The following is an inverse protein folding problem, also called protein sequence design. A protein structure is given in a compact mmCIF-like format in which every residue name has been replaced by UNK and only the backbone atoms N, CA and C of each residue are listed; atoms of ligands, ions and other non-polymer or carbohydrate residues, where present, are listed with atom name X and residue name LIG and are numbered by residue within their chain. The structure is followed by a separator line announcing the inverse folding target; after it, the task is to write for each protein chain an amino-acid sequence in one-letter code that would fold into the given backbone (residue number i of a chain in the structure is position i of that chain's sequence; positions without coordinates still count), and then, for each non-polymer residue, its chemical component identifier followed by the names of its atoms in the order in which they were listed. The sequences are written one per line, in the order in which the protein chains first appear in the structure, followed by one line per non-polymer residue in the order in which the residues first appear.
data_IF_511868944470
#
_entry.id   IF_511868944470
#
_cell.length_a   1.000
_cell.length_b   1.000
_cell.length_c   1.000
_cell.angle_alpha   90.00
_cell.angle_beta   90.00
_cell.angle_gamma   90.00
#
_symmetry.space_group_name_H-M   'P 1'
#
loop_
_entity.id
_entity.type
_entity.pdbx_description
1 polymer ?
#
# COMPACT_ATOMS: atom_id res chain seq x y z
N UNK A 1 5.95 21.01 0.19
CA UNK A 1 5.41 21.88 -0.77
C UNK A 1 3.97 22.84 -0.01
N UNK A 2 2.62 22.17 -0.83
CA UNK A 2 1.78 22.44 -0.48
C UNK A 2 0.95 22.40 0.69
N UNK A 3 1.16 21.16 1.39
CA UNK A 3 0.48 20.90 2.66
C UNK A 3 1.89 22.33 3.36
N UNK A 4 2.95 22.45 3.43
CA UNK A 4 3.56 23.62 3.89
C UNK A 4 2.97 24.74 3.90
N UNK A 5 2.47 24.68 2.74
CA UNK A 5 1.85 26.56 2.91
C UNK A 5 1.05 26.87 3.16
N UNK A 6 -0.13 25.13 3.32
CA UNK A 6 -1.58 25.44 3.62
C UNK A 6 -0.87 25.41 5.12
N UNK A 7 -0.52 24.71 6.14
CA UNK A 7 -0.35 24.90 7.91
C UNK A 7 0.30 26.29 8.11
N UNK A 8 1.14 26.63 7.34
CA UNK A 8 1.13 27.91 7.21
C UNK A 8 0.48 28.96 7.48
N UNK A 9 -0.30 29.06 6.28
CA UNK A 9 -1.09 30.24 6.00
C UNK A 9 -2.31 29.79 6.95
N UNK A 10 -2.82 28.90 7.60
CA UNK A 10 -3.60 28.15 8.66
C UNK A 10 -3.28 28.97 10.43
N UNK A 11 -1.55 28.97 10.13
CA UNK A 11 -0.78 29.92 11.31
C UNK A 11 -0.75 31.13 11.21
N UNK A 12 -1.09 31.89 9.65
CA UNK A 12 -1.59 33.45 10.35
C UNK A 12 0.00 34.21 9.43
N UNK A 13 0.53 33.30 8.75
CA UNK A 13 1.97 33.02 7.89
C UNK A 13 1.59 33.36 6.59
N UNK A 14 2.17 34.12 5.81
CA UNK A 14 2.31 34.64 4.13
C UNK A 14 3.25 33.50 3.38
N UNK A 15 3.02 32.62 3.50
CA UNK A 15 4.09 31.39 2.17
C UNK A 15 4.33 31.82 0.83
N UNK A 16 5.65 32.01 -0.05
CA UNK A 16 5.74 31.85 -0.83
C UNK A 16 6.07 30.67 -1.26
N UNK A 17 5.09 30.40 -2.05
CA UNK A 17 5.02 29.02 -2.97
C UNK A 17 5.78 29.03 -4.30
N UNK A 18 7.29 28.37 -4.73
CA UNK A 18 7.85 28.22 -5.78
C UNK A 18 7.45 27.05 -6.44
N UNK A 19 6.45 26.97 -7.56
CA UNK A 19 6.92 26.11 -8.38
C UNK A 19 7.53 26.16 -9.79
N UNK A 20 8.38 25.39 -10.32
CA UNK A 20 9.21 25.00 -11.60
C UNK A 20 8.94 25.00 -12.75
N UNK A 21 7.64 24.36 -12.96
CA UNK A 21 6.52 24.08 -13.86
C UNK A 21 5.42 24.86 -13.78
N UNK A 22 5.52 24.69 -15.18
CA UNK A 22 3.50 25.34 -15.22
C UNK A 22 2.28 24.38 -15.02
N UNK A 23 2.78 23.21 -13.79
CA UNK A 23 1.86 22.23 -13.55
C UNK A 23 2.25 22.21 -12.14
N UNK A 24 0.60 21.85 -10.94
CA UNK A 24 1.29 21.70 -9.91
C UNK A 24 1.38 20.15 -9.73
N UNK A 25 2.05 19.52 -8.21
CA UNK A 25 1.70 18.66 -7.70
C UNK A 25 2.53 17.54 -7.77
N UNK A 26 3.73 18.18 -9.03
CA UNK A 26 5.28 17.06 -8.89
C UNK A 26 4.82 15.90 -9.32
N UNK A 27 5.16 14.63 -8.46
CA UNK A 27 4.66 13.24 -9.04
C UNK A 27 2.98 13.06 -8.84
N UNK A 28 2.37 13.80 -8.73
CA UNK A 28 1.06 13.43 -8.74
C UNK A 28 0.37 14.52 -9.61
N UNK A 29 1.08 15.19 -10.78
CA UNK A 29 0.96 16.03 -11.59
C UNK A 29 -0.39 15.17 -12.57
N UNK A 30 -1.13 16.06 -13.71
CA UNK A 30 -1.38 15.47 -14.69
C UNK A 30 -1.42 16.98 -15.87
N UNK A 31 -1.88 16.41 -16.71
CA UNK A 31 -1.83 17.11 -18.23
C UNK A 31 -3.27 16.93 -18.65
N UNK A 32 -3.69 17.81 -19.62
CA UNK A 32 -4.43 17.68 -20.81
C UNK A 32 -4.08 17.61 -22.71
N UNK A 33 -4.25 17.17 -22.82
CA UNK A 33 -4.18 16.63 -24.31
C UNK A 33 -5.02 17.66 -25.07
N UNK A 34 -4.53 17.52 -26.84
CA UNK A 34 -5.55 18.54 -27.94
C UNK A 34 -6.61 18.03 -27.95
N UNK A 35 -7.26 16.79 -27.41
CA UNK A 35 -8.26 16.50 -27.47
C UNK A 35 -8.93 16.35 -26.57
N UNK A 36 -8.63 16.91 -25.67
CA UNK A 36 -9.04 17.51 -24.02
C UNK A 36 -9.01 16.56 -22.62
N UNK A 37 -8.51 14.62 -23.01
CA UNK A 37 -8.21 13.83 -22.23
C UNK A 37 -7.11 14.22 -21.47
N UNK A 38 -6.86 13.62 -19.93
CA UNK A 38 -6.43 14.03 -18.82
C UNK A 38 -5.28 12.59 -18.83
N UNK A 39 -4.08 12.52 -19.08
CA UNK A 39 -2.99 11.72 -18.47
C UNK A 39 -2.01 12.40 -17.65
N UNK A 40 -1.85 11.46 -16.56
CA UNK A 40 -1.39 11.07 -14.96
C UNK A 40 -0.04 11.31 -15.09
N UNK A 41 0.99 11.57 -13.85
CA UNK A 41 2.24 11.27 -13.96
C UNK A 41 2.50 9.50 -13.37
N UNK A 42 1.45 9.17 -12.69
CA UNK A 42 1.08 7.65 -12.21
C UNK A 42 0.26 7.69 -11.76
N UNK A 43 -0.54 6.18 -11.38
CA UNK A 43 -1.53 5.78 -10.87
C UNK A 43 -1.09 5.82 -9.66
N UNK A 44 -2.33 6.82 -9.12
CA UNK A 44 -2.03 7.14 -7.55
C UNK A 44 -3.23 6.43 -6.41
N UNK A 45 -3.45 5.52 -5.17
CA UNK A 45 -3.70 4.95 -4.42
C UNK A 45 -4.42 5.91 -3.34
N UNK A 46 -5.11 6.15 -2.81
CA UNK A 46 -5.59 6.67 -1.12
C UNK A 46 -6.12 5.46 -0.43
N UNK A 47 -5.21 5.57 0.70
CA UNK A 47 -5.71 4.20 1.72
C UNK A 47 -6.12 5.60 3.00
N UNK A 48 -7.16 4.48 3.47
CA UNK A 48 -7.51 4.72 4.91
C UNK A 48 -6.67 4.94 5.77
N UNK A 49 -5.40 4.23 6.14
CA UNK A 49 -4.57 4.42 6.78
C UNK A 49 -3.49 5.70 6.60
N UNK A 50 -4.26 6.67 5.82
CA UNK A 50 -3.13 7.74 5.51
C UNK A 50 -4.22 9.00 6.20
N UNK A 51 -4.15 8.79 7.91
CA UNK A 51 -4.47 9.83 8.66
C UNK A 51 -4.11 11.73 8.07
N UNK A 52 -2.90 11.82 7.79
CA UNK A 52 -2.92 13.22 7.38
C UNK A 52 -3.59 13.74 6.01
N UNK A 53 -3.68 12.85 5.01
CA UNK A 53 -4.57 12.78 4.01
C UNK A 53 -5.84 13.62 4.34
N UNK A 54 -6.08 12.20 5.24
CA UNK A 54 -7.84 12.17 5.77
C UNK A 54 -8.54 13.79 6.08
N UNK A 55 -7.52 14.68 7.25
CA UNK A 55 -7.88 15.33 7.64
C UNK A 55 -7.53 16.61 6.28
N UNK A 56 -6.60 16.51 5.89
CA UNK A 56 -6.01 17.98 4.79
C UNK A 56 -7.59 17.48 3.44
N UNK A 57 -8.33 16.63 3.21
CA UNK A 57 -9.19 16.37 2.95
C UNK A 57 -10.36 16.49 3.39
N UNK A 58 -10.49 16.91 4.61
CA UNK A 58 -11.40 17.26 5.93
C UNK A 58 -11.62 18.91 6.02
N UNK A 59 -10.13 19.15 5.79
CA UNK A 59 -10.32 20.52 6.25
C UNK A 59 -10.52 21.30 5.46
N UNK A 60 -10.46 20.89 3.58
CA UNK A 60 -10.71 21.63 2.43
C UNK A 60 -12.25 21.46 2.20
N UNK A 61 -12.86 20.25 3.00
CA UNK A 61 -14.27 20.01 2.55
C UNK A 61 -14.12 19.34 1.70
N UNK A 62 -13.60 18.54 1.01
CA UNK A 62 -13.53 17.84 -0.41
C UNK A 62 -13.33 16.17 -0.41
N UNK A 63 -13.91 15.52 1.33
CA UNK A 63 -13.93 13.95 1.06
C UNK A 63 -14.33 13.02 0.13
N UNK A 64 -15.89 14.36 -0.56
CA UNK A 64 -16.57 13.12 -1.55
C UNK A 64 -15.91 13.32 -2.92
N UNK A 65 -14.23 13.44 -2.95
CA UNK A 65 -13.48 13.71 -3.79
C UNK A 65 -12.84 12.12 -3.85
N UNK A 66 -12.69 11.72 -2.94
CA UNK A 66 -12.14 10.30 -2.63
C UNK A 66 -13.23 8.81 -3.17
N UNK A 67 -13.22 8.09 -4.28
CA UNK A 67 -14.02 7.39 -4.71
C UNK A 67 -13.42 6.07 -4.18
N UNK A 68 -14.12 5.59 -2.67
CA UNK A 68 -13.72 4.49 -1.96
C UNK A 68 -14.28 3.31 -2.70
N UNK A 69 -13.92 2.25 -2.68
CA UNK A 69 -13.72 0.61 -3.60
C UNK A 69 -13.98 -0.26 -2.58
N UNK A 70 -14.73 -1.37 -2.96
CA UNK A 70 -14.43 -2.34 -2.42
C UNK A 70 -13.13 -2.77 -1.09
N UNK A 71 -13.48 -3.69 -0.40
CA UNK A 71 -12.18 -3.66 0.91
C UNK A 71 -12.10 -4.94 0.32
N UNK A 72 -11.39 -4.82 -1.08
CA UNK A 72 -10.79 -5.91 -1.84
C UNK A 72 -9.31 -6.32 -2.43
N UNK A 73 -8.40 -6.82 -2.26
CA UNK A 73 -7.59 -6.97 -3.31
C UNK A 73 -7.67 -8.03 -4.19
N UNK A 74 -7.55 -7.66 -5.72
CA UNK A 74 -7.81 -8.44 -6.79
C UNK A 74 -6.70 -8.52 -7.18
N UNK A 75 -5.96 -9.72 -7.79
CA UNK A 75 -4.98 -10.48 -8.27
C UNK A 75 -4.94 -11.30 -9.73
N UNK A 76 -4.42 -10.72 -10.65
CA UNK A 76 -4.70 -11.27 -12.13
C UNK A 76 -3.87 -12.76 -11.98
N UNK A 77 -4.32 -13.68 -12.30
CA UNK A 77 -3.60 -14.86 -12.40
C UNK A 77 -2.90 -15.28 -13.64
N UNK A 78 -1.46 -15.11 -13.79
CA UNK A 78 -0.56 -15.36 -14.63
C UNK A 78 -0.43 -17.10 -15.07
N UNK A 79 -1.18 -18.38 -14.78
CA UNK A 79 -1.16 -19.41 -15.32
C UNK A 79 -2.45 -19.54 -15.69
N UNK A 80 -3.55 -18.49 -15.70
CA UNK A 80 -4.59 -18.86 -16.35
C UNK A 80 -5.22 -17.50 -16.81
N UNK A 81 -4.85 -17.46 -17.90
CA UNK A 81 -5.10 -15.73 -18.50
C UNK A 81 -6.67 -15.41 -18.61
N UNK A 82 -6.98 -14.53 -18.04
CA UNK A 82 -8.31 -13.57 -18.51
C UNK A 82 -9.22 -14.07 -16.69
N UNK A 83 -8.48 -14.67 -15.75
CA UNK A 83 -8.85 -15.23 -14.41
C UNK A 83 -8.36 -14.49 -13.85
N UNK A 84 -9.23 -14.29 -12.52
CA UNK A 84 -8.81 -13.50 -11.75
C UNK A 84 -9.05 -14.07 -9.94
N UNK A 85 -8.00 -14.02 -8.85
CA UNK A 85 -8.55 -13.94 -7.40
C UNK A 85 -8.31 -13.03 -6.56
N UNK A 86 -8.77 -12.99 -5.41
CA UNK A 86 -9.37 -11.96 -4.29
C UNK A 86 -9.18 -12.43 -3.18
N UNK A 87 -8.74 -11.43 -2.37
CA UNK A 87 -8.50 -11.51 -1.14
C UNK A 87 -9.31 -10.28 -0.43
N UNK A 88 -10.86 -11.09 0.06
CA UNK A 88 -11.93 -9.98 0.54
C UNK A 88 -11.89 -10.09 2.15
N UNK A 89 -12.21 -8.60 2.43
CA UNK A 89 -11.85 -8.54 3.62
C UNK A 89 -13.08 -7.96 4.42
N UNK A 90 -13.93 -8.99 5.14
CA UNK A 90 -15.69 -8.22 5.54
C UNK A 90 -15.14 -7.21 6.85
N UNK A 91 -16.43 -6.82 5.96
CA UNK A 91 -16.81 -5.17 7.35
C UNK A 91 -17.28 -5.41 8.26
N UNK A 92 -18.23 -6.57 8.60
CA UNK A 92 -18.25 -6.92 10.35
C UNK A 92 -17.08 -7.57 10.53
N UNK A 93 -15.75 -7.94 10.54
CA UNK A 93 -14.92 -8.78 10.92
C UNK A 93 -13.89 -7.20 11.39
N UNK A 94 -13.20 -6.57 12.28
CA UNK A 94 -11.95 -5.90 13.13
C UNK A 94 -10.62 -6.53 12.39
N UNK A 95 -9.78 -5.03 11.86
CA UNK A 95 -8.93 -5.86 11.87
C UNK A 95 -7.78 -6.36 13.31
N UNK A 96 -6.93 -7.46 12.96
CA UNK A 96 -6.62 -7.93 11.94
C UNK A 96 -7.24 -9.13 11.11
N UNK A 97 -8.15 -9.38 12.33
CA UNK A 97 -9.37 -10.42 12.04
C UNK A 97 -9.67 -10.58 10.66
N UNK A 98 -10.56 -9.31 10.05
CA UNK A 98 -10.90 -9.33 8.34
C UNK A 98 -9.75 -9.88 7.49
N UNK A 99 -8.41 -9.70 7.68
CA UNK A 99 -7.64 -9.67 7.00
C UNK A 99 -6.77 -11.15 7.17
N UNK A 100 -6.60 -12.08 8.46
CA UNK A 100 -6.83 -13.12 8.09
C UNK A 100 -7.94 -14.09 7.56
N UNK A 101 -8.99 -13.29 7.78
CA UNK A 101 -10.25 -14.39 7.23
C UNK A 101 -10.33 -14.09 5.33
N UNK A 102 -9.68 -13.09 5.40
CA UNK A 102 -9.25 -13.45 3.43
C UNK A 102 -8.55 -13.84 3.46
N UNK A 103 -7.38 -14.12 3.82
CA UNK A 103 -6.11 -14.93 3.79
C UNK A 103 -6.84 -16.89 3.41
N UNK A 104 -7.37 -16.91 4.45
CA UNK A 104 -8.44 -18.41 5.07
C UNK A 104 -9.05 -18.67 3.83
N UNK A 105 -9.67 -17.47 3.33
CA UNK A 105 -10.83 -17.85 2.25
C UNK A 105 -10.44 -17.69 0.81
N UNK A 106 -9.28 -17.27 0.34
CA UNK A 106 -8.49 -17.56 -1.15
C UNK A 106 -7.96 -18.43 -0.86
N UNK A 107 -8.29 -19.74 -2.10
CA UNK A 107 -7.78 -21.15 -2.48
C UNK A 107 -7.46 -21.13 -3.54
N UNK A 108 -6.57 -20.23 -4.50
CA UNK A 108 -5.85 -20.19 -5.48
C UNK A 108 -4.54 -19.61 -5.25
N UNK A 109 -4.75 -18.65 -4.47
CA UNK A 109 -2.88 -17.88 -4.54
C UNK A 109 -1.99 -18.98 -3.20
N UNK A 110 -2.80 -19.03 -2.52
CA UNK A 110 -1.96 -19.80 -1.45
C UNK A 110 -2.60 -21.63 -0.62
N UNK A 111 -1.87 -22.28 -0.98
CA UNK A 111 -1.94 -24.04 -0.66
C UNK A 111 -2.24 -23.40 0.86
N UNK A 112 -2.83 -24.50 1.82
CA UNK A 112 -2.86 -24.90 3.24
C UNK A 112 -1.56 -24.63 3.81
N UNK A 113 -0.61 -25.08 3.90
CA UNK A 113 1.05 -25.63 4.01
C UNK A 113 1.46 -24.56 3.98
N UNK A 114 0.97 -23.68 3.10
CA UNK A 114 1.77 -22.14 2.93
C UNK A 114 0.99 -21.13 3.93
N UNK A 115 -0.67 -21.30 3.87
CA UNK A 115 -0.80 -19.90 4.64
C UNK A 115 -0.69 -19.87 6.19
N UNK A 116 0.03 -21.56 6.76
CA UNK A 116 0.03 -22.16 8.02
C UNK A 116 1.32 -21.46 7.97
N UNK A 117 2.21 -21.90 7.17
CA UNK A 117 4.15 -21.16 7.34
C UNK A 117 3.75 -19.55 7.53
N UNK A 118 2.83 -18.93 6.36
CA UNK A 118 3.30 -17.63 6.31
C UNK A 118 2.36 -16.49 7.30
N UNK A 119 1.47 -17.38 8.03
CA UNK A 119 0.63 -17.07 9.77
C UNK A 119 2.20 -17.26 10.30
N UNK A 120 2.88 -17.89 10.66
CA UNK A 120 3.56 -18.42 11.30
C UNK A 120 4.65 -17.01 11.53
N UNK A 121 5.09 -17.63 10.06
CA UNK A 121 6.25 -16.00 9.80
C UNK A 121 6.33 -14.81 10.44
N UNK A 122 4.95 -14.22 9.71
CA UNK A 122 4.58 -12.90 10.35
C UNK A 122 4.00 -12.96 11.85
N UNK A 123 4.10 -13.67 12.24
CA UNK A 123 3.28 -13.36 13.92
C UNK A 123 4.26 -12.70 14.77
N UNK A 124 6.07 -12.60 14.50
CA UNK A 124 6.64 -11.23 15.23
C UNK A 124 6.91 -10.22 14.50
N UNK A 125 6.07 -10.41 13.38
CA UNK A 125 6.07 -8.50 12.93
C UNK A 125 4.88 -7.66 13.36
N UNK A 126 3.47 -8.77 13.46
CA UNK A 126 2.08 -8.66 14.00
C UNK A 126 2.28 -8.08 15.40
N UNK A 127 3.00 -9.03 16.49
CA UNK A 127 3.49 -8.93 17.69
C UNK A 127 4.52 -7.63 17.98
N UNK A 128 5.39 -7.71 16.93
CA UNK A 128 6.43 -6.26 16.99
C UNK A 128 6.08 -4.76 17.11
N UNK A 129 6.44 -4.70 17.84
CA UNK A 129 6.61 -2.67 18.17
C UNK A 129 7.00 -1.90 16.82
N UNK A 130 7.18 -1.07 16.91
CA UNK A 130 8.13 0.35 15.93
C UNK A 130 9.18 0.09 16.18
N UNK A 131 9.59 -0.74 16.87
CA UNK A 131 11.23 -0.48 17.52
C UNK A 131 11.48 -2.15 16.54
N UNK A 132 10.76 -3.09 16.21
CA UNK A 132 10.71 -4.27 15.96
C UNK A 132 11.04 -3.63 14.20
N UNK A 133 9.50 -3.37 13.80
CA UNK A 133 9.22 -2.64 12.05
C UNK A 133 11.07 -2.10 11.73
N UNK A 134 11.70 -0.86 12.62
CA UNK A 134 12.95 -0.09 12.25
C UNK A 134 13.85 -0.98 12.46
N UNK A 135 14.34 -2.14 12.81
CA UNK A 135 15.50 -2.99 13.09
C UNK A 135 15.19 -4.14 11.87
N UNK A 136 13.97 -3.99 10.95
CA UNK A 136 13.96 -4.98 9.48
C UNK A 136 14.75 -4.43 8.58
N UNK A 137 15.18 -2.73 8.50
CA UNK A 137 15.60 -1.92 7.55
C UNK A 137 16.78 -2.51 7.06
N UNK A 138 17.47 -3.24 7.76
CA UNK A 138 18.58 -4.10 7.18
C UNK A 138 18.12 -5.47 6.21
N UNK A 139 17.44 -5.65 5.88
CA UNK A 139 17.02 -6.82 5.38
C UNK A 139 15.75 -6.68 4.32
N UNK A 140 16.24 -7.19 3.17
CA UNK A 140 15.39 -7.31 1.86
C UNK A 140 14.06 -8.13 2.42
N UNK A 141 12.75 -7.65 1.33
CA UNK A 141 12.06 -8.57 2.09
C UNK A 141 11.89 -10.01 1.67
N UNK A 142 12.90 -10.50 0.50
CA UNK A 142 13.14 -11.77 -0.17
C UNK A 142 14.50 -12.53 1.15
N UNK A 143 15.00 -12.09 1.79
CA UNK A 143 16.25 -12.29 2.66
C UNK A 143 14.94 -12.31 4.45
N UNK A 144 14.11 -11.81 4.44
CA UNK A 144 13.52 -11.56 5.76
C UNK A 144 12.01 -12.79 5.29
N UNK A 145 11.64 -12.52 4.12
CA UNK A 145 10.67 -13.80 4.01
C UNK A 145 11.63 -15.20 4.14
N UNK A 146 12.75 -15.36 4.00
CA UNK A 146 13.32 -16.76 3.85
C UNK A 146 13.94 -16.99 5.50
N UNK A 147 14.51 -16.13 6.20
CA UNK A 147 14.63 -16.18 7.60
C UNK A 147 13.46 -16.40 8.82
N UNK A 148 12.37 -16.04 8.17
CA UNK A 148 11.05 -16.40 8.73
C UNK A 148 10.27 -17.73 8.49
N UNK A 149 10.66 -18.50 7.36
CA UNK A 149 10.75 -19.76 7.07
C UNK A 149 8.96 -19.37 6.18
N UNK A 150 8.79 -18.10 5.62
CA UNK A 150 7.85 -18.35 4.41
C UNK A 150 8.20 -19.11 3.33
N UNK A 151 7.39 -19.74 2.42
CA UNK A 151 7.54 -20.24 1.69
C UNK A 151 8.01 -19.49 0.56
N UNK A 152 9.01 -19.61 -0.33
CA UNK A 152 9.49 -18.48 -1.42
C UNK A 152 7.97 -18.34 -2.64
N UNK A 153 7.69 -19.53 -2.44
CA UNK A 153 6.17 -19.22 -3.90
C UNK A 153 5.26 -18.27 -3.30
N UNK A 154 4.91 -17.89 -1.98
CA UNK A 154 4.77 -16.91 -0.85
C UNK A 154 5.09 -15.25 -1.66
N UNK A 155 6.77 -15.28 -1.55
CA UNK A 155 7.11 -14.17 -1.75
C UNK A 155 6.84 -13.94 -3.36
N UNK A 156 7.10 -14.99 -4.25
CA UNK A 156 6.53 -14.62 -5.72
C UNK A 156 5.34 -14.38 -6.06
N UNK A 157 4.62 -15.00 -5.88
CA UNK A 157 2.91 -15.10 -5.94
C UNK A 157 2.68 -13.74 -5.02
N UNK A 158 2.55 -13.03 -4.17
CA UNK A 158 1.92 -12.11 -3.30
C UNK A 158 2.92 -11.05 -3.18
N UNK A 159 4.19 -11.00 -2.73
CA UNK A 159 5.27 -9.97 -2.38
C UNK A 159 6.19 -9.39 -3.40
N UNK A 160 5.69 -10.11 -4.65
CA UNK A 160 6.67 -9.57 -5.83
C UNK A 160 5.60 -8.57 -6.57
N UNK A 161 4.21 -8.52 -6.09
CA UNK A 161 3.07 -7.58 -6.57
C UNK A 161 3.40 -6.46 -5.69
N UNK A 162 3.09 -6.64 -4.40
CA UNK A 162 3.18 -5.62 -3.53
C UNK A 162 4.33 -4.81 -3.12
N UNK A 163 5.46 -5.41 -3.47
CA UNK A 163 6.87 -4.72 -3.57
C UNK A 163 7.00 -3.48 -4.95
N UNK A 164 6.53 -3.80 -6.30
CA UNK A 164 6.29 -3.47 -7.05
C UNK A 164 5.45 -1.89 -6.92
N UNK A 165 3.86 -2.36 -6.47
CA UNK A 165 3.43 -1.63 -5.91
C UNK A 165 3.84 -0.36 -4.79
N UNK A 166 4.49 -1.36 -4.05
CA UNK A 166 4.60 0.28 -3.36
C UNK A 166 6.17 0.92 -3.70
N UNK A 167 7.50 0.87 -4.19
CA UNK A 167 8.27 0.96 -4.26
C UNK A 167 9.29 1.17 -6.14
N UNK A 168 8.01 0.40 -7.15
CA UNK A 168 8.37 0.07 -8.72
C UNK A 168 9.62 -1.41 -8.59
N UNK A 169 10.37 -1.61 -7.13
CA UNK A 169 11.29 -2.94 -7.36
C UNK A 169 10.85 -4.13 -6.88
N UNK A 170 11.57 -5.28 -7.07
CA UNK A 170 11.33 -6.79 -6.49
C UNK A 170 11.92 -6.86 -5.13
N UNK A 171 11.44 -7.67 -4.31
CA UNK A 171 11.49 -8.36 -3.13
C UNK A 171 12.75 -8.15 -3.16
N UNK A 172 13.70 -8.75 -3.47
CA UNK A 172 15.20 -8.95 -3.48
C UNK A 172 15.73 -7.29 -3.41
N UNK A 173 15.71 -6.25 -3.65
CA UNK A 173 15.99 -5.27 -3.55
C UNK A 173 15.36 -3.63 -2.61
N UNK A 174 13.98 -4.57 -2.15
CA UNK A 174 13.27 -3.60 -1.39
C UNK A 174 13.49 -4.09 0.03
N UNK A 175 13.68 -3.02 0.81
CA UNK A 175 13.68 -3.26 2.39
C UNK A 175 12.74 -3.68 3.17
N UNK A 176 12.63 -4.90 3.53
CA UNK A 176 11.02 -5.24 4.75
C UNK A 176 10.53 -4.23 5.28
N UNK A 177 11.45 -3.11 6.07
CA UNK A 177 10.31 -1.90 6.63
C UNK A 177 9.50 -1.35 5.85
N UNK A 178 9.82 -1.35 4.59
CA UNK A 178 8.71 -0.83 3.80
C UNK A 178 7.39 -1.86 4.04
N UNK A 179 7.19 -3.03 3.93
CA UNK A 179 6.44 -4.06 3.73
C UNK A 179 5.78 -3.83 5.16
N UNK A 180 7.03 -4.10 6.17
CA UNK A 180 5.78 -3.97 7.07
C UNK A 180 5.24 -2.84 7.92
N UNK A 181 5.51 -1.64 7.31
CA UNK A 181 5.02 0.01 7.65
C UNK A 181 3.50 -0.23 6.65
N UNK A 182 3.51 -1.25 5.89
CA UNK A 182 2.37 -1.24 4.79
C UNK A 182 1.21 -2.18 5.76
N UNK A 183 1.76 -3.12 6.00
CA UNK A 183 1.13 -4.26 6.82
C UNK A 183 0.51 -4.30 8.11
N UNK A 184 1.21 -3.16 8.86
CA UNK A 184 1.10 -2.60 9.89
C UNK A 184 -0.49 -1.60 10.34
N UNK A 185 -0.69 -1.32 8.76
CA UNK A 185 -1.81 -0.29 8.75
C UNK A 185 -3.12 -0.88 7.97
N UNK A 186 -3.01 -1.95 7.50
CA UNK A 186 -3.71 -2.70 6.66
C UNK A 186 -4.92 -3.24 8.01
#
# INVERSE_FOLDING_TARGET
GLSTAKYLADAGHKPLLLEARDVLGGKVAAWKDDDGDWYETGLHIFFGAYPNVQNLFGELGINDRLQWKEHSMIFAMPNKPGEFSRFDFPEVLPAPVNGIWAILRNNEMLTWPEKVKFAIGLLPAMLGGQSYVEAQDGLTVKEWMIKQGVPERVTTEVFIAMSKALNFINPDELSMQCILIALNRF
#
